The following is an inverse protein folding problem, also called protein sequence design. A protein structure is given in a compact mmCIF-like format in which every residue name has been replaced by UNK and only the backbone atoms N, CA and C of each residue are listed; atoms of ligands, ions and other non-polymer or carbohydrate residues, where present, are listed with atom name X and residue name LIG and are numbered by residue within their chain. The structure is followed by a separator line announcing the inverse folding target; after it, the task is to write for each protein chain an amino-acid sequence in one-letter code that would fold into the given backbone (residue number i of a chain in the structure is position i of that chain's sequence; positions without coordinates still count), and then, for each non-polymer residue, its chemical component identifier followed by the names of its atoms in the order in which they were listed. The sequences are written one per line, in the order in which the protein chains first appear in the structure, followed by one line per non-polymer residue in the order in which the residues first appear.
data_IF_634409874521
#
_entry.id   IF_634409874521
#
_cell.length_a   1.000
_cell.length_b   1.000
_cell.length_c   1.000
_cell.angle_alpha   90.00
_cell.angle_beta   90.00
_cell.angle_gamma   90.00
#
_symmetry.space_group_name_H-M   'P 1'
#
loop_
_entity.id
_entity.type
_entity.pdbx_description
1 polymer ?
#
# COMPACT_ATOMS: atom_id res chain seq x y z
N UNK A 1 19.83 32.56 -12.49
CA UNK A 1 18.55 31.35 -12.10
C UNK A 1 18.49 31.94 -10.61
N UNK A 2 17.23 32.09 -10.44
CA UNK A 2 17.14 32.11 -8.70
C UNK A 2 16.72 30.65 -8.28
N UNK A 3 18.33 30.32 -7.40
CA UNK A 3 18.44 29.86 -6.30
C UNK A 3 17.06 29.56 -5.52
N UNK A 4 16.16 28.83 -5.63
CA UNK A 4 15.11 28.64 -4.65
C UNK A 4 15.69 27.30 -3.53
N UNK A 5 15.09 27.62 -2.77
CA UNK A 5 15.21 26.14 -1.53
C UNK A 5 13.72 25.64 -2.29
N UNK A 6 13.85 24.21 -2.32
CA UNK A 6 13.18 23.56 -2.98
C UNK A 6 11.93 23.11 -1.98
N UNK A 7 12.56 22.90 -0.58
CA UNK A 7 11.92 22.35 0.62
C UNK A 7 10.63 23.83 0.71
N UNK A 8 11.08 24.85 0.98
CA UNK A 8 10.55 26.13 1.16
C UNK A 8 9.25 26.20 0.31
N UNK A 9 9.75 26.23 -0.78
CA UNK A 9 8.77 26.17 -2.39
C UNK A 9 7.96 25.37 -2.45
N UNK A 10 7.92 23.62 -2.22
CA UNK A 10 7.01 22.67 -2.07
C UNK A 10 6.18 22.59 -0.75
N UNK A 11 6.69 23.25 0.42
CA UNK A 11 5.99 23.73 1.12
C UNK A 11 4.83 24.88 1.27
N UNK A 12 5.38 25.45 0.93
CA UNK A 12 4.67 27.03 0.45
C UNK A 12 3.41 26.58 -0.66
N UNK A 13 3.39 25.80 -1.59
CA UNK A 13 2.42 25.58 -2.21
C UNK A 13 1.93 23.72 -2.24
N UNK A 14 2.04 23.35 -1.24
CA UNK A 14 1.45 21.79 -0.67
C UNK A 14 0.25 21.93 -1.07
N UNK A 15 -0.49 23.16 -1.32
CA UNK A 15 -1.81 22.86 -1.43
C UNK A 15 -2.73 23.05 -3.08
N UNK A 16 -1.45 23.19 -3.72
CA UNK A 16 -1.97 22.97 -5.23
C UNK A 16 -0.76 22.13 -5.61
N UNK A 17 0.16 21.75 -5.94
CA UNK A 17 0.44 20.44 -5.72
C UNK A 17 1.88 19.35 -5.16
N UNK A 18 1.70 18.41 -4.79
CA UNK A 18 2.57 18.03 -3.55
C UNK A 18 2.87 16.98 -4.16
N UNK A 19 4.36 16.87 -3.83
CA UNK A 19 5.21 15.28 -4.20
C UNK A 19 5.04 14.17 -3.31
N UNK A 20 4.88 13.32 -4.03
CA UNK A 20 4.77 12.22 -2.42
C UNK A 20 6.24 10.97 -3.05
N UNK A 21 6.64 9.73 -2.24
CA UNK A 21 6.99 9.32 -2.18
C UNK A 21 6.53 7.41 -1.43
N UNK A 22 6.83 6.33 -1.89
CA UNK A 22 6.77 5.16 -1.27
C UNK A 22 8.07 4.68 -0.90
N UNK A 23 8.04 4.11 0.37
CA UNK A 23 8.93 3.04 1.26
C UNK A 23 8.33 2.05 1.09
N UNK A 24 9.00 0.98 0.55
CA UNK A 24 8.56 -0.54 0.60
C UNK A 24 8.76 -0.85 2.02
N UNK A 25 8.14 -1.94 2.34
CA UNK A 25 8.03 -2.95 3.58
C UNK A 25 9.80 -2.68 4.10
N UNK A 26 10.71 -3.20 2.68
CA UNK A 26 11.76 -3.45 3.23
C UNK A 26 12.54 -2.41 3.26
N UNK A 27 12.08 -1.05 3.06
CA UNK A 27 12.79 0.28 2.84
C UNK A 27 12.27 0.23 4.40
N UNK A 28 11.26 0.11 5.32
CA UNK A 28 10.98 0.33 6.43
C UNK A 28 12.15 0.24 7.40
N UNK A 29 12.48 -1.54 6.85
CA UNK A 29 13.21 -2.30 7.81
C UNK A 29 14.71 -1.66 7.23
N UNK A 30 15.12 -1.66 6.62
CA UNK A 30 16.90 -1.10 5.70
C UNK A 30 16.96 0.01 6.25
N UNK A 31 16.37 1.29 5.66
CA UNK A 31 16.14 2.49 5.84
C UNK A 31 15.46 3.25 6.83
N UNK A 32 14.29 2.90 7.35
CA UNK A 32 13.71 3.80 8.70
C UNK A 32 13.94 3.34 9.87
N UNK A 33 14.78 2.04 9.75
CA UNK A 33 14.78 1.54 11.27
C UNK A 33 15.55 2.07 12.14
N UNK A 34 17.08 2.71 11.95
CA UNK A 34 17.93 3.84 12.40
C UNK A 34 17.39 4.99 12.47
N UNK A 35 18.03 5.80 13.38
CA UNK A 35 17.86 7.09 13.31
C UNK A 35 19.00 7.78 12.16
N UNK A 36 19.83 7.29 11.51
CA UNK A 36 20.76 7.63 10.86
C UNK A 36 20.06 7.63 9.44
N UNK A 37 19.16 6.31 9.50
CA UNK A 37 18.75 6.02 8.22
C UNK A 37 17.57 7.20 7.90
N UNK A 38 16.85 7.15 8.67
CA UNK A 38 15.79 8.36 8.75
C UNK A 38 16.07 10.06 9.08
N UNK A 39 17.48 10.16 9.07
CA UNK A 39 17.69 11.28 9.17
C UNK A 39 17.90 11.85 7.11
N UNK A 40 18.63 11.02 7.08
CA UNK A 40 18.97 10.24 5.36
C UNK A 40 17.51 10.40 4.24
N UNK A 41 16.62 9.40 4.68
CA UNK A 41 15.19 9.69 4.34
C UNK A 41 14.40 11.41 4.10
N UNK A 42 14.80 11.95 5.18
CA UNK A 42 14.00 13.42 5.06
C UNK A 42 14.94 14.20 4.71
N UNK A 43 16.48 13.90 4.89
CA UNK A 43 17.52 14.88 3.78
C UNK A 43 17.11 14.95 2.35
N UNK A 44 17.16 13.36 1.50
CA UNK A 44 16.61 12.73 0.52
C UNK A 44 15.35 13.59 -0.03
N UNK A 45 14.40 13.63 0.87
CA UNK A 45 12.76 13.82 0.81
C UNK A 45 13.19 15.71 0.72
N UNK A 46 13.87 16.32 1.55
CA UNK A 46 13.75 17.95 1.25
C UNK A 46 14.52 18.00 -0.05
N UNK A 47 15.71 17.83 -0.21
CA UNK A 47 16.28 17.62 -2.29
C UNK A 47 15.30 17.53 -2.65
N UNK A 48 14.66 17.08 -2.36
CA UNK A 48 13.54 16.37 -3.97
C UNK A 48 12.35 16.90 -3.75
N UNK A 49 12.00 17.80 -2.77
CA UNK A 49 10.41 18.57 -2.60
C UNK A 49 9.54 17.43 -2.24
N UNK A 50 9.65 16.10 -1.72
CA UNK A 50 8.99 15.19 -1.20
C UNK A 50 8.35 15.95 -0.02
N UNK A 51 6.81 15.95 0.20
CA UNK A 51 5.92 16.77 1.28
C UNK A 51 4.87 15.31 1.89
N UNK A 52 4.74 14.36 1.25
CA UNK A 52 4.17 13.11 1.73
C UNK A 52 4.51 11.79 1.25
N UNK A 53 5.03 11.04 2.29
CA UNK A 53 5.41 9.75 2.49
C UNK A 53 4.44 8.75 2.71
N UNK A 54 4.33 7.60 1.78
CA UNK A 54 3.79 6.41 2.16
C UNK A 54 4.33 5.53 2.55
N UNK A 55 4.41 4.45 3.54
CA UNK A 55 5.23 3.59 4.02
C UNK A 55 4.83 2.46 4.23
N UNK A 56 5.08 1.39 3.29
CA UNK A 56 4.47 -0.20 3.43
C UNK A 56 4.34 -1.03 4.92
N UNK A 57 3.45 -1.44 5.31
CA UNK A 57 3.50 -2.13 5.97
C UNK A 57 3.68 -3.61 5.71
N UNK A 58 3.41 -3.86 4.35
CA UNK A 58 3.06 -5.28 3.97
C UNK A 58 3.92 -5.30 2.43
N UNK A 59 4.40 -6.39 1.70
CA UNK A 59 5.30 -6.02 0.61
C UNK A 59 5.62 -7.81 0.50
N UNK A 60 5.19 -8.95 -0.83
CA UNK A 60 5.91 -10.05 -0.83
C UNK A 60 6.21 -10.88 0.11
N UNK A 61 5.19 -10.64 0.57
CA UNK A 61 5.07 -12.24 1.98
C UNK A 61 5.99 -11.17 3.20
N UNK A 62 6.36 -10.33 3.40
CA UNK A 62 7.18 -9.61 4.88
C UNK A 62 5.85 -8.60 5.40
N UNK A 63 5.95 -8.48 6.20
CA UNK A 63 5.13 -7.21 7.29
C UNK A 63 6.27 -6.52 8.19
N UNK A 64 6.21 -5.29 7.91
CA UNK A 64 7.59 -4.32 8.50
C UNK A 64 7.35 -4.19 9.57
N UNK A 65 8.00 -4.07 10.68
CA UNK A 65 7.64 -3.95 12.27
C UNK A 65 7.09 -2.96 12.67
N UNK A 66 6.30 -3.39 13.42
CA UNK A 66 5.19 -1.88 14.29
C UNK A 66 6.34 -0.82 14.99
N UNK A 67 7.04 -1.35 15.79
CA UNK A 67 7.96 -0.17 15.90
C UNK A 67 8.95 0.56 14.96
N UNK A 68 9.52 0.25 14.19
CA UNK A 68 9.81 0.95 12.60
C UNK A 68 8.59 1.82 12.19
N UNK A 69 7.47 1.40 11.62
CA UNK A 69 6.46 1.72 11.24
C UNK A 69 6.21 2.87 12.13
N UNK A 70 5.90 2.96 13.62
CA UNK A 70 5.36 4.11 14.31
C UNK A 70 6.36 5.43 14.86
N UNK A 71 7.98 4.60 14.66
CA UNK A 71 9.29 5.48 14.86
C UNK A 71 8.94 6.62 13.75
N UNK A 72 8.70 5.66 12.60
CA UNK A 72 9.01 6.27 11.01
C UNK A 72 7.60 7.60 10.76
N UNK A 73 6.63 7.17 11.42
CA UNK A 73 5.43 7.79 11.75
C UNK A 73 5.59 8.85 11.94
N UNK A 74 5.77 8.88 13.57
CA UNK A 74 6.42 10.17 14.37
C UNK A 74 7.38 11.00 14.23
N UNK A 75 8.40 10.58 13.52
CA UNK A 75 9.81 11.26 12.92
C UNK A 75 9.27 12.07 12.03
N UNK A 76 8.39 11.53 10.51
CA UNK A 76 8.35 12.12 9.39
C UNK A 76 7.44 13.41 9.91
N UNK A 77 6.12 13.11 10.99
CA UNK A 77 5.24 14.36 11.59
C UNK A 77 5.98 15.53 12.16
N UNK A 78 7.02 14.93 12.83
CA UNK A 78 7.81 16.10 13.87
C UNK A 78 8.34 16.56 12.77
N UNK A 79 8.81 16.54 11.29
CA UNK A 79 9.87 17.07 10.76
C UNK A 79 8.89 17.61 9.49
N UNK A 80 7.65 17.60 9.92
CA UNK A 80 6.78 18.41 8.64
C UNK A 80 6.16 17.58 7.39
N UNK A 81 6.85 16.14 6.88
CA UNK A 81 6.24 15.13 5.98
C UNK A 81 5.00 14.42 6.50
N UNK A 82 4.06 15.10 5.79
CA UNK A 82 2.73 14.16 6.06
C UNK A 82 2.77 12.50 5.66
N UNK A 83 2.04 11.77 6.49
CA UNK A 83 2.61 10.47 6.14
C UNK A 83 0.88 9.71 6.20
N UNK A 84 1.55 8.33 5.54
CA UNK A 84 -0.06 7.64 5.16
C UNK A 84 1.18 6.28 5.39
N UNK A 85 -0.25 5.10 5.71
CA UNK A 85 0.11 4.04 5.06
C UNK A 85 -0.01 3.35 4.01
N UNK A 86 0.69 2.25 3.60
CA UNK A 86 0.91 1.65 2.22
C UNK A 86 0.68 -0.21 2.64
N UNK A 87 0.12 -0.53 1.57
CA UNK A 87 -0.03 -2.27 1.34
C UNK A 87 0.44 -2.95 0.35
N UNK A 88 1.50 -3.20 -0.16
CA UNK A 88 1.35 -4.05 -1.64
C UNK A 88 1.30 -5.26 -1.76
N UNK A 89 -0.06 -5.72 -2.14
CA UNK A 89 -0.61 -6.97 -1.91
C UNK A 89 -0.14 -8.03 -2.79
N UNK A 90 1.44 -8.18 -2.88
CA UNK A 90 1.74 -9.15 -3.35
C UNK A 90 2.21 -10.41 -2.44
N UNK A 91 1.93 -11.92 -2.73
CA UNK A 91 2.31 -12.72 -2.39
C UNK A 91 1.75 -12.57 -1.30
N UNK A 92 0.47 -12.69 -0.88
CA UNK A 92 -0.37 -13.21 0.77
C UNK A 92 -0.74 -14.40 0.38
N UNK A 93 -0.48 -15.57 1.67
CA UNK A 93 -0.59 -16.61 1.32
C UNK A 93 -0.36 -17.19 -0.05
N UNK A 94 -1.62 -18.34 -0.43
CA UNK A 94 -1.93 -18.67 -1.85
C UNK A 94 -1.10 -18.24 -3.03
N UNK A 95 -0.26 -18.77 -3.76
CA UNK A 95 -0.05 -17.94 -4.81
C UNK A 95 -0.81 -18.22 -5.89
N UNK A 96 -1.33 -17.27 -7.01
CA UNK A 96 -1.85 -17.56 -7.86
C UNK A 96 -1.40 -18.45 -9.03
N UNK A 97 -2.04 -18.90 -10.01
CA UNK A 97 -1.14 -20.21 -10.93
C UNK A 97 -0.95 -18.86 -12.39
N UNK A 98 -0.90 -17.63 -11.97
CA UNK A 98 -0.74 -17.01 -13.47
C UNK A 98 1.13 -16.02 -12.80
N UNK A 99 0.97 -14.75 -12.50
CA UNK A 99 2.00 -13.94 -12.17
C UNK A 99 2.41 -14.66 -10.28
N UNK A 100 3.34 -15.01 -10.69
CA UNK A 100 4.06 -15.58 -8.99
C UNK A 100 4.07 -14.13 -8.42
N UNK A 101 3.92 -13.07 -8.55
CA UNK A 101 3.83 -11.96 -6.75
C UNK A 101 2.33 -12.32 -6.60
N UNK A 102 1.53 -12.52 -7.19
CA UNK A 102 0.07 -12.29 -7.45
C UNK A 102 -0.62 -13.62 -6.57
N UNK A 103 -1.58 -13.42 -5.76
CA UNK A 103 -2.57 -13.91 -4.73
C UNK A 103 -3.67 -14.72 -5.35
N UNK A 104 -4.01 -16.33 -5.00
CA UNK A 104 -5.06 -16.74 -5.36
C UNK A 104 -6.21 -16.30 -3.93
N UNK A 105 -7.25 -15.21 -4.55
CA UNK A 105 -7.78 -14.56 -3.24
C UNK A 105 -9.58 -15.41 -3.15
N UNK A 106 -9.36 -16.51 -3.61
CA UNK A 106 -10.14 -17.47 -3.29
C UNK A 106 -9.90 -18.80 -2.26
N UNK A 107 -8.76 -18.50 -1.71
CA UNK A 107 -8.53 -19.57 -1.21
C UNK A 107 -8.21 -18.59 0.43
N UNK A 108 -9.24 -19.02 1.84
CA UNK A 108 -9.74 -18.64 2.48
C UNK A 108 -8.59 -18.22 3.66
N UNK A 109 -7.52 -19.03 3.74
CA UNK A 109 -6.65 -18.68 4.93
C UNK A 109 -5.87 -17.20 4.13
N UNK A 110 -5.81 -17.06 2.80
CA UNK A 110 -5.75 -15.87 2.01
C UNK A 110 -6.28 -15.20 2.34
N UNK A 111 -7.06 -14.55 2.39
CA UNK A 111 -8.15 -13.56 2.59
C UNK A 111 -8.35 -13.70 4.35
N UNK A 112 -8.32 -14.69 5.28
CA UNK A 112 -7.78 -14.16 6.53
C UNK A 112 -6.66 -13.45 7.06
N UNK A 113 -5.30 -13.66 6.22
CA UNK A 113 -4.02 -12.98 5.77
C UNK A 113 -4.39 -11.74 4.96
N UNK A 114 -4.81 -11.53 4.37
CA UNK A 114 -5.63 -9.79 3.83
C UNK A 114 -5.92 -9.52 4.78
N UNK A 115 -7.05 -9.80 5.66
CA UNK A 115 -7.50 -9.02 6.46
C UNK A 115 -6.83 -8.56 7.61
N UNK A 116 -5.76 -9.25 7.85
CA UNK A 116 -5.16 -9.39 9.86
C UNK A 116 -4.10 -8.21 9.24
N UNK A 117 -3.66 -8.23 7.46
CA UNK A 117 -2.45 -7.25 7.32
C UNK A 117 -3.74 -5.91 7.20
N UNK A 118 -4.74 -5.46 6.78
CA UNK A 118 -5.25 -4.04 6.74
C UNK A 118 -5.73 -3.78 8.09
N UNK A 119 -5.95 -4.75 9.04
CA UNK A 119 -6.43 -4.76 10.55
C UNK A 119 -5.29 -3.53 11.44
N UNK A 120 -3.89 -4.72 10.94
CA UNK A 120 -2.44 -4.30 10.96
C UNK A 120 -2.69 -2.84 10.98
N UNK A 121 -2.53 -2.47 9.94
CA UNK A 121 -2.36 -1.20 9.01
C UNK A 121 -3.33 0.62 9.45
N UNK A 122 -4.35 -0.36 9.64
CA UNK A 122 -5.68 0.71 10.32
C UNK A 122 -5.10 0.77 11.72
N UNK A 123 -4.66 0.60 12.80
CA UNK A 123 -4.39 0.27 14.03
C UNK A 123 -3.44 1.26 13.89
N UNK A 124 -2.52 1.91 12.79
CA UNK A 124 -1.32 2.42 12.87
C UNK A 124 -1.80 3.93 12.32
N UNK A 125 -2.67 3.72 11.11
CA UNK A 125 -2.65 5.07 10.10
C UNK A 125 -3.86 5.01 9.72
N UNK A 126 -4.56 6.59 9.32
CA UNK A 126 -5.55 7.15 9.13
C UNK A 126 -6.30 7.29 7.73
N UNK A 127 -5.18 6.91 6.49
CA UNK A 127 -5.15 6.62 5.38
C UNK A 127 -4.15 5.67 5.01
N UNK A 128 -4.65 5.20 4.19
CA UNK A 128 -3.87 3.38 3.52
C UNK A 128 -3.88 3.50 2.14
N UNK A 129 -3.12 3.91 1.23
CA UNK A 129 -3.25 3.18 0.01
C UNK A 129 -2.90 2.06 0.03
N UNK A 130 -3.45 0.92 -1.30
CA UNK A 130 -3.31 -0.44 -1.79
C UNK A 130 -2.59 0.27 -2.92
N UNK A 131 -1.26 -0.45 -3.12
CA UNK A 131 -0.69 -0.23 -4.58
C UNK A 131 -1.39 -1.40 -5.20
N UNK A 132 -0.84 -0.78 -6.74
CA UNK A 132 -1.19 -1.34 -7.56
C UNK A 132 -1.59 -2.93 -8.37
N UNK A 133 -1.30 -3.93 -7.07
CA UNK A 133 -1.21 -5.22 -7.19
C UNK A 133 -2.47 -5.94 -6.84
N UNK A 134 -3.61 -4.45 -6.66
CA UNK A 134 -5.02 -5.22 -6.49
C UNK A 134 -5.63 -5.95 -7.52
N UNK A 135 -5.37 -7.23 -7.76
CA UNK A 135 -5.95 -8.23 -8.67
C UNK A 135 -5.80 -9.56 -8.26
N UNK A 136 -6.55 -10.74 -8.82
CA UNK A 136 -6.07 -11.42 -8.95
C UNK A 136 -6.21 -12.46 -9.89
N UNK A 137 -5.24 -13.20 -10.99
CA UNK A 137 -5.08 -13.75 -12.09
C UNK A 137 -5.21 -15.52 -11.79
N UNK A 138 -5.74 -15.90 -10.72
CA UNK A 138 -5.59 -17.38 -10.21
C UNK A 138 -7.15 -18.14 -11.27
N UNK A 139 -6.49 -19.52 -11.56
CA UNK A 139 -7.07 -20.34 -12.71
C UNK A 139 -6.77 -21.88 -11.89
N UNK A 140 -6.64 -21.91 -10.56
CA UNK A 140 -6.80 -23.02 -9.55
C UNK A 140 -7.92 -23.46 -9.73
N UNK A 141 -8.09 -25.07 -9.42
CA UNK A 141 -9.40 -25.94 -9.29
C UNK A 141 -10.73 -25.60 -8.43
N UNK A 142 -9.91 -24.72 -6.91
CA UNK A 142 -10.84 -24.07 -6.19
C UNK A 142 -11.25 -22.74 -6.96
N UNK A 143 -10.92 -22.34 -7.61
CA UNK A 143 -11.10 -21.07 -8.73
C UNK A 143 -11.78 -21.31 -9.48
N UNK A 144 -11.64 -22.20 -10.07
CA UNK A 144 -12.86 -23.02 -11.47
C UNK A 144 -14.06 -23.10 -10.59
N UNK A 145 -14.08 -23.55 -9.81
CA UNK A 145 -14.74 -24.43 -9.04
C UNK A 145 -15.87 -23.10 -8.14
N UNK A 146 -15.32 -22.14 -7.41
CA UNK A 146 -15.96 -20.99 -7.28
C UNK A 146 -16.47 -20.25 -8.09
N UNK A 147 -16.13 -20.09 -9.41
CA UNK A 147 -16.09 -19.17 -10.55
C UNK A 147 -17.86 -20.07 -10.81
N UNK A 148 -18.08 -21.47 -11.11
CA UNK A 148 -19.23 -22.00 -11.92
C UNK A 148 -19.27 -21.32 -13.36
N UNK A 149 -20.61 -21.07 -13.79
CA UNK A 149 -20.69 -20.52 -15.12
C UNK A 149 -19.93 -19.25 -15.28
N UNK A 150 -19.67 -18.19 -14.36
CA UNK A 150 -19.04 -16.80 -14.67
C UNK A 150 -18.08 -16.83 -15.63
N UNK A 151 -17.85 -15.78 -16.44
CA UNK A 151 -16.70 -15.21 -16.94
C UNK A 151 -15.50 -15.16 -16.00
N UNK A 152 -14.19 -15.31 -16.28
CA UNK A 152 -13.04 -15.35 -15.57
C UNK A 152 -13.22 -13.56 -14.81
N UNK A 153 -13.87 -12.89 -15.68
CA UNK A 153 -13.44 -11.33 -15.73
C UNK A 153 -15.13 -11.27 -14.98
N UNK A 154 -15.79 -11.56 -14.89
CA UNK A 154 -16.83 -11.11 -13.57
C UNK A 154 -16.36 -11.74 -12.20
N UNK A 155 -16.42 -13.06 -12.68
CA UNK A 155 -15.81 -13.51 -11.20
C UNK A 155 -15.10 -12.72 -10.64
N UNK A 156 -13.84 -12.57 -11.35
CA UNK A 156 -12.63 -12.16 -10.44
C UNK A 156 -12.99 -10.66 -10.05
N UNK A 157 -13.77 -9.88 -11.21
CA UNK A 157 -14.27 -8.47 -10.50
C UNK A 157 -15.20 -8.44 -9.22
N UNK A 158 -16.08 -9.01 -9.11
CA UNK A 158 -16.62 -9.68 -8.24
C UNK A 158 -15.78 -10.31 -6.97
N UNK A 159 -15.33 -11.02 -7.04
CA UNK A 159 -14.77 -11.54 -5.75
C UNK A 159 -13.53 -10.21 -5.59
N UNK A 160 -13.00 -9.34 -6.29
CA UNK A 160 -12.02 -8.51 -5.48
C UNK A 160 -13.12 -6.90 -4.78
N UNK A 161 -14.05 -6.98 -5.31
CA UNK A 161 -15.21 -6.30 -5.11
C UNK A 161 -15.60 -6.48 -3.46
N UNK A 162 -15.90 -8.12 -3.33
CA UNK A 162 -16.57 -8.58 -2.30
C UNK A 162 -15.30 -8.51 -1.06
N UNK A 163 -13.95 -8.73 -1.51
CA UNK A 163 -12.79 -8.83 -0.51
C UNK A 163 -12.90 -7.53 -0.06
N UNK A 164 -12.64 -6.30 -1.19
CA UNK A 164 -12.55 -4.73 -0.74
C UNK A 164 -13.72 -4.88 0.54
N UNK A 165 -14.80 -4.65 0.36
CA UNK A 165 -15.59 -4.46 1.44
C UNK A 165 -15.68 -5.41 2.34
N UNK A 166 -15.49 -6.69 2.49
CA UNK A 166 -15.43 -7.77 3.70
C UNK A 166 -14.27 -7.92 4.84
N UNK A 167 -13.20 -7.64 3.42
CA UNK A 167 -11.66 -8.21 4.25
C UNK A 167 -10.87 -6.92 4.38
N UNK A 168 -11.08 -5.42 3.82
CA UNK A 168 -10.32 -4.41 3.38
C UNK A 168 -11.56 -3.17 4.49
N UNK A 169 -12.22 -2.98 4.07
CA UNK A 169 -12.77 -1.40 4.33
C UNK A 169 -13.34 -2.17 5.86
N UNK A 170 -14.32 -2.93 6.09
CA UNK A 170 -15.23 -3.46 7.26
C UNK A 170 -14.29 -3.69 8.38
N UNK A 171 -13.39 -4.32 8.46
CA UNK A 171 -11.87 -4.62 9.24
C UNK A 171 -11.53 -3.72 9.59
N UNK A 172 -10.47 -2.64 8.69
CA UNK A 172 -10.05 -1.76 8.99
C UNK A 172 -10.98 -0.68 9.52
N UNK A 173 -11.95 -0.30 9.07
CA UNK A 173 -12.88 1.05 9.91
C UNK A 173 -13.38 0.28 11.02
N UNK A 174 -13.12 -1.04 11.56
CA UNK A 174 -13.68 -1.97 13.17
C UNK A 174 -12.59 -1.28 13.98
N UNK A 175 -11.21 -1.27 13.17
CA UNK A 175 -10.29 -0.66 14.00
C UNK A 175 -10.08 0.46 14.20
N UNK A 176 -9.94 1.49 13.35
CA UNK A 176 -10.39 2.43 13.02
C UNK A 176 -11.04 2.72 12.30
N UNK A 177 -12.11 3.53 13.24
CA UNK A 177 -13.60 4.43 12.62
C UNK A 177 -13.00 5.78 11.31
N UNK A 178 -11.94 6.13 11.22
CA UNK A 178 -11.62 7.35 10.75
C UNK A 178 -10.73 7.45 9.43
N UNK A 179 -10.51 5.67 9.39
CA UNK A 179 -9.79 5.18 7.88
C UNK A 179 -10.09 5.23 6.74
N UNK A 180 -9.29 6.09 5.99
CA UNK A 180 -9.40 6.31 4.70
C UNK A 180 -8.40 5.39 3.39
N UNK A 181 -9.31 4.95 3.05
CA UNK A 181 -8.37 3.38 2.25
C UNK A 181 -8.27 4.14 0.60
N UNK A 182 -7.42 4.55 -0.24
CA UNK A 182 -7.44 4.46 -1.39
C UNK A 182 -6.92 3.21 -2.36
N UNK A 183 -7.31 3.30 -3.88
CA UNK A 183 -6.83 2.13 -4.67
C UNK A 183 -6.10 3.43 -5.25
N UNK A 184 -4.73 2.69 -5.45
CA UNK A 184 -3.75 3.06 -6.75
C UNK A 184 -3.99 1.94 -7.70
N UNK A 185 -4.84 2.40 -8.80
CA UNK A 185 -4.88 1.18 -10.04
C UNK A 185 -3.49 1.72 -10.73
N UNK A 186 -2.96 0.22 -11.12
CA UNK A 186 -2.18 -0.11 -12.38
C UNK A 186 -2.39 1.01 -13.36
N UNK A 187 -1.04 1.73 -13.92
CA UNK A 187 -1.16 2.36 -15.28
C UNK A 187 -1.98 1.96 -16.49
N UNK A 188 -2.98 2.53 -16.56
CA UNK A 188 -3.90 2.24 -17.48
C UNK A 188 -3.76 2.97 -18.97
N UNK A 189 -2.63 2.83 -19.70
CA UNK A 189 -2.02 3.51 -20.22
C UNK A 189 -2.48 3.02 -21.52
N UNK A 190 -3.35 3.16 -22.54
CA UNK A 190 -3.27 2.27 -23.96
C UNK A 190 -2.24 1.86 -24.80
N UNK A 191 -1.21 2.79 -24.27
CA UNK A 191 0.12 2.22 -25.18
C UNK A 191 0.75 0.74 -24.32
N UNK A 192 0.73 0.27 -23.65
CA UNK A 192 0.78 -0.58 -22.78
C UNK A 192 0.00 -1.89 -23.25
N UNK A 193 -1.03 -1.43 -24.42
CA UNK A 193 -2.07 -2.61 -24.48
C UNK A 193 -1.97 -2.96 -26.43
N UNK A 194 -0.50 -3.05 -26.84
CA UNK A 194 -0.71 -3.36 -28.05
C UNK A 194 -0.48 -4.82 -28.12
#
# INVERSE_FOLDING_TARGET
MKNYDLWDLANKKRDVHRFSTLFTAQNVRDLLSTDEGLNNAMEWCKDTAVTHVYIESYRDGYTAERSALEKAKKFFIDNGIDISGCVTTTQIGKKSTGWNAISCFTNIPTQDKLQEIFEYTASMFDEIMIDDFWFTDCECDECKEAKGDQSWSDYRCDLMVKLSRDRILKPSRKVNPNVKIIIKYPQWYDRFHV
#
